data_IF_331480273028
#
_entry.id   IF_331480273028
#
_cell.length_a   1.000
_cell.length_b   1.000
_cell.length_c   1.000
_cell.angle_alpha   90.00
_cell.angle_beta   90.00
_cell.angle_gamma   90.00
#
_symmetry.space_group_name_H-M   'P 1'
#
loop_
_entity.id
_entity.type
_entity.pdbx_description
1 polymer ?
#
# COMPACT_ATOMS: atom_id res chain seq x y z
N UNK A 1 -3.38 1.98 -32.28
CA UNK A 1 -4.40 2.06 -31.46
C UNK A 1 -5.49 2.52 -31.74
N UNK A 2 -6.20 2.13 -32.00
CA UNK A 2 -7.64 2.84 -32.60
C UNK A 2 -8.54 3.88 -31.01
N UNK A 3 -8.73 4.96 -31.08
CA UNK A 3 -9.04 5.69 -30.02
C UNK A 3 -10.12 5.61 -29.23
N UNK A 4 -11.34 4.88 -29.83
CA UNK A 4 -11.84 3.66 -28.88
C UNK A 4 -11.65 2.51 -28.02
N UNK A 5 -10.36 1.90 -28.93
CA UNK A 5 -9.72 0.84 -28.41
C UNK A 5 -8.82 1.39 -26.18
N UNK A 6 -8.71 2.34 -26.46
CA UNK A 6 -8.28 3.14 -25.68
C UNK A 6 -9.21 3.76 -24.28
N UNK A 7 -10.44 3.80 -24.74
CA UNK A 7 -11.78 4.25 -23.83
C UNK A 7 -11.92 2.82 -23.32
N UNK A 8 -12.03 2.08 -24.41
CA UNK A 8 -12.55 0.79 -23.69
C UNK A 8 -12.05 -0.27 -22.63
N UNK A 9 -10.66 0.28 -22.73
CA UNK A 9 -9.56 -0.41 -22.06
C UNK A 9 -9.65 0.26 -20.48
N UNK A 10 -9.73 1.75 -20.68
CA UNK A 10 -9.94 2.35 -19.43
C UNK A 10 -11.83 2.01 -19.02
N UNK A 11 -12.34 1.79 -19.22
CA UNK A 11 -13.66 0.96 -18.66
C UNK A 11 -13.38 -0.17 -17.80
N UNK A 12 -13.23 -0.91 -18.95
CA UNK A 12 -12.16 -2.18 -18.32
C UNK A 12 -11.62 -2.42 -17.09
N UNK A 13 -10.42 -1.40 -17.45
CA UNK A 13 -9.79 -1.28 -15.78
C UNK A 13 -10.71 -0.77 -14.72
N UNK A 14 -11.52 0.53 -14.25
CA UNK A 14 -12.46 0.58 -14.07
C UNK A 14 -13.63 -0.37 -13.18
N UNK A 15 -14.03 -1.09 -13.77
CA UNK A 15 -14.82 -2.30 -13.90
C UNK A 15 -14.06 -3.42 -12.87
N UNK A 16 -12.80 -3.69 -13.13
CA UNK A 16 -11.83 -4.43 -12.44
C UNK A 16 -11.53 -3.65 -11.20
N UNK A 17 -11.39 -2.77 -10.49
CA UNK A 17 -10.83 -1.62 -9.56
C UNK A 17 -12.17 -2.12 -8.54
N UNK A 18 -13.24 -1.79 -9.40
CA UNK A 18 -14.48 -1.76 -8.35
C UNK A 18 -14.92 -3.60 -8.20
N UNK A 19 -14.47 -4.37 -8.86
CA UNK A 19 -15.09 -5.50 -8.50
C UNK A 19 -13.80 -5.87 -7.34
N UNK A 20 -12.60 -5.54 -7.19
CA UNK A 20 -11.95 -6.29 -6.22
C UNK A 20 -12.02 -4.88 -4.73
N UNK A 21 -12.79 -3.87 -5.21
CA UNK A 21 -13.09 -3.15 -3.71
C UNK A 21 -14.03 -4.18 -3.08
N UNK A 22 -15.12 -4.83 -4.46
CA UNK A 22 -16.87 -4.96 -3.73
C UNK A 22 -15.98 -6.27 -2.99
N UNK A 23 -15.00 -7.23 -3.84
CA UNK A 23 -14.63 -8.50 -3.00
C UNK A 23 -14.17 -8.26 -1.67
N UNK A 24 -13.20 -7.23 -1.67
CA UNK A 24 -12.54 -7.04 -0.02
C UNK A 24 -13.58 -6.29 0.83
N UNK A 25 -14.47 -5.25 0.45
CA UNK A 25 -15.55 -5.18 1.22
C UNK A 25 -16.51 -6.23 1.83
N UNK A 26 -16.71 -7.08 0.95
CA UNK A 26 -17.84 -8.53 1.62
C UNK A 26 -17.34 -9.31 2.60
N UNK A 27 -15.66 -9.44 2.30
CA UNK A 27 -15.49 -10.55 3.35
C UNK A 27 -14.84 -9.68 4.38
N UNK A 28 -14.43 -8.08 4.36
CA UNK A 28 -14.32 -7.75 5.47
C UNK A 28 -15.71 -7.70 6.39
N UNK A 29 -16.65 -7.59 5.49
CA UNK A 29 -18.42 -7.36 6.16
C UNK A 29 -18.90 -8.51 6.64
N UNK A 30 -18.71 -9.55 5.97
CA UNK A 30 -18.79 -11.10 6.55
C UNK A 30 -18.38 -11.48 7.79
N UNK A 31 -16.93 -11.15 8.03
CA UNK A 31 -15.87 -11.72 9.29
C UNK A 31 -16.27 -10.49 10.15
N UNK A 32 -16.70 -9.55 10.42
CA UNK A 32 -17.51 -8.64 11.51
C UNK A 32 -18.72 -8.62 12.10
N UNK A 33 -19.40 -9.16 10.67
CA UNK A 33 -21.02 -9.03 11.09
C UNK A 33 -21.72 -10.49 11.00
N UNK A 34 -20.63 -11.42 10.93
CA UNK A 34 -21.40 -12.31 10.65
C UNK A 34 -20.77 -13.42 11.58
N UNK A 35 -21.24 -13.69 12.76
CA UNK A 35 -21.10 -15.06 13.44
C UNK A 35 -20.39 -16.44 12.62
N UNK A 36 -19.55 -17.16 12.85
CA UNK A 36 -19.07 -18.45 13.18
C UNK A 36 -19.77 -19.41 13.26
N UNK A 37 -20.98 -19.30 14.61
CA UNK A 37 -21.31 -20.02 14.86
C UNK A 37 -23.46 -19.55 14.45
N UNK A 38 -23.36 -20.22 13.23
CA UNK A 38 -24.52 -20.30 12.26
C UNK A 38 -25.82 -21.13 12.54
N UNK A 39 -26.38 -20.60 13.81
CA UNK A 39 -28.02 -21.33 14.37
C UNK A 39 -28.86 -21.38 13.44
N UNK A 40 -29.11 -20.16 12.21
CA UNK A 40 -30.06 -19.89 11.83
C UNK A 40 -29.49 -19.67 9.86
N UNK A 41 -30.34 -19.88 9.16
CA UNK A 41 -30.44 -19.77 7.65
C UNK A 41 -30.62 -18.64 7.03
N UNK A 42 -31.36 -17.81 8.07
CA UNK A 42 -31.80 -15.77 7.91
C UNK A 42 -30.45 -15.29 8.32
N UNK A 43 -30.32 -14.75 7.86
CA UNK A 43 -29.96 -12.84 8.97
C UNK A 43 -30.31 -12.61 9.74
N UNK A 44 -29.85 -12.42 11.36
CA UNK A 44 -30.56 -12.03 12.42
C UNK A 44 -30.74 -10.31 12.06
N UNK A 45 -31.94 -9.73 12.70
CA UNK A 45 -31.97 -8.29 12.69
C UNK A 45 -30.77 -7.89 13.44
N UNK A 46 -29.88 -8.21 14.24
CA UNK A 46 -28.29 -7.35 14.15
C UNK A 46 -27.50 -7.49 13.49
N UNK A 47 -27.53 -8.63 12.70
CA UNK A 47 -26.66 -9.11 11.32
C UNK A 47 -26.42 -7.90 10.48
N UNK A 48 -27.93 -8.06 9.78
CA UNK A 48 -28.23 -6.67 9.04
C UNK A 48 -27.88 -5.21 8.86
N UNK A 49 -28.32 -4.97 10.49
CA UNK A 49 -28.62 -3.39 10.66
C UNK A 49 -26.56 -3.60 10.42
N UNK A 50 -25.53 -4.79 11.42
CA UNK A 50 -24.17 -4.27 11.10
C UNK A 50 -23.70 -4.38 9.71
N UNK A 51 -24.29 -5.20 9.13
CA UNK A 51 -23.94 -5.35 7.53
C UNK A 51 -24.01 -3.76 7.17
N UNK A 52 -25.14 -3.14 7.18
CA UNK A 52 -25.57 -1.36 6.53
C UNK A 52 -24.51 -0.76 7.12
N UNK A 53 -24.28 -0.79 8.64
CA UNK A 53 -23.06 0.15 9.21
C UNK A 53 -21.56 -0.43 8.50
N UNK A 54 -21.19 -1.35 8.27
CA UNK A 54 -20.04 -1.59 7.95
C UNK A 54 -19.71 -1.54 6.71
N UNK A 55 -20.44 -1.57 5.43
CA UNK A 55 -20.58 -0.39 4.25
C UNK A 55 -20.27 0.69 4.63
N UNK A 56 -21.24 1.23 5.09
CA UNK A 56 -20.90 2.75 5.42
C UNK A 56 -19.65 2.99 5.57
N UNK A 57 -18.75 2.59 6.76
CA UNK A 57 -17.96 2.78 7.62
C UNK A 57 -16.57 2.40 6.52
N UNK A 58 -16.74 1.17 5.62
CA UNK A 58 -15.45 0.31 4.84
C UNK A 58 -15.93 1.93 3.54
N UNK A 59 -16.53 2.42 2.83
CA UNK A 59 -16.11 3.28 2.25
C UNK A 59 -15.74 4.74 2.36
N UNK A 60 -16.33 5.08 4.01
CA UNK A 60 -15.37 6.06 4.92
C UNK A 60 -14.10 6.19 4.56
N UNK A 61 -13.74 5.19 4.87
CA UNK A 61 -12.26 4.59 5.37
C UNK A 61 -11.38 4.60 3.86
N UNK A 62 -11.68 4.15 3.19
CA UNK A 62 -11.65 3.90 1.46
C UNK A 62 -11.49 5.05 0.95
N UNK A 63 -12.39 6.35 0.80
CA UNK A 63 -12.41 7.41 0.78
C UNK A 63 -10.85 7.85 1.47
N UNK A 64 -10.94 7.95 2.53
CA UNK A 64 -9.67 8.76 3.55
C UNK A 64 -8.52 8.13 2.99
N UNK A 65 -8.35 6.75 3.13
CA UNK A 65 -7.04 6.23 2.23
C UNK A 65 -6.51 6.68 0.88
N UNK A 66 -7.80 6.42 0.66
CA UNK A 66 -7.70 7.36 -1.26
C UNK A 66 -6.96 8.57 -0.99
N UNK A 67 -7.30 9.82 -0.34
CA UNK A 67 -6.67 11.01 -0.13
C UNK A 67 -5.44 11.03 0.32
N UNK A 68 -4.94 9.83 1.45
CA UNK A 68 -3.77 9.38 2.33
C UNK A 68 -2.86 9.21 0.74
N UNK A 69 -3.12 8.24 0.27
CA UNK A 69 -2.37 8.09 -1.14
C UNK A 69 -2.10 8.86 -1.75
N UNK A 70 -2.78 9.61 -2.15
CA UNK A 70 -2.61 10.78 -2.95
C UNK A 70 -1.42 11.84 -2.54
N UNK A 71 -1.88 12.39 -1.17
CA UNK A 71 -1.06 12.97 -0.55
C UNK A 71 0.33 12.57 -0.74
N UNK A 72 0.53 11.44 -0.54
CA UNK A 72 2.04 11.31 -0.20
C UNK A 72 2.67 10.64 -1.69
N UNK A 73 1.95 10.54 -2.60
CA UNK A 73 2.51 10.30 -3.89
C UNK A 73 2.84 11.69 -4.63
N UNK A 74 2.49 12.43 -3.90
CA UNK A 74 2.90 14.21 -4.41
C UNK A 74 3.82 14.49 -3.87
N UNK A 75 4.24 13.67 -2.03
CA UNK A 75 5.43 14.38 -1.88
C UNK A 75 6.44 13.10 -1.71
N UNK A 76 6.26 12.00 -2.73
CA UNK A 76 7.31 11.60 -2.83
C UNK A 76 7.56 11.73 -4.53
N UNK A 77 6.69 12.14 -5.41
CA UNK A 77 7.30 13.05 -6.58
C UNK A 77 8.21 14.58 -6.03
N UNK A 78 7.98 15.09 -5.36
CA UNK A 78 8.73 16.13 -4.80
C UNK A 78 10.19 15.82 -4.41
N UNK A 79 10.42 14.49 -3.42
CA UNK A 79 11.28 14.04 -2.80
C UNK A 79 12.57 13.79 -4.74
N UNK A 80 11.44 12.97 -5.00
CA UNK A 80 12.39 12.19 -6.04
C UNK A 80 13.16 13.14 -7.42
N UNK A 81 12.13 14.69 -7.78
CA UNK A 81 12.97 15.53 -8.13
C UNK A 81 14.29 16.17 -7.20
N UNK A 82 14.09 16.38 -6.06
CA UNK A 82 15.41 16.64 -5.28
C UNK A 82 16.60 15.69 -5.66
N UNK A 83 16.21 14.39 -5.67
CA UNK A 83 17.34 12.93 -6.06
C UNK A 83 18.18 13.31 -6.93
N UNK A 84 17.64 14.32 -8.12
CA UNK A 84 18.28 14.12 -9.75
C UNK A 84 19.31 14.85 -9.82
N UNK A 85 19.47 16.05 -8.37
CA UNK A 85 20.83 16.75 -8.20
C UNK A 85 21.21 16.97 -7.21
N UNK A 86 22.42 16.27 -7.27
CA UNK A 86 23.59 16.01 -6.70
C UNK A 86 24.36 16.23 -7.99
N UNK A 87 25.65 17.06 -8.47
CA UNK A 87 26.50 16.34 -8.96
C UNK A 87 27.61 15.84 -7.82
N UNK A 88 28.79 14.76 -8.81
CA UNK A 88 29.23 13.73 -8.01
C UNK A 88 29.45 13.70 -6.83
N UNK A 89 29.66 12.72 -5.83
CA UNK A 89 30.17 13.06 -4.81
C UNK A 89 31.71 11.71 -4.91
N UNK A 90 32.48 11.49 -5.68
CA UNK A 90 33.57 10.91 -5.92
C UNK A 90 33.93 10.80 -4.41
N UNK A 91 33.48 8.97 -3.90
CA UNK A 91 34.35 8.73 -2.77
C UNK A 91 35.38 7.60 -3.23
N UNK A 92 36.51 8.32 -2.70
CA UNK A 92 37.85 7.95 -3.15
C UNK A 92 38.34 6.45 -2.02
N UNK A 93 37.93 5.28 -2.24
CA UNK A 93 38.61 4.40 -1.51
C UNK A 93 39.91 4.84 -1.13
N UNK A 94 40.10 5.23 0.17
CA UNK A 94 41.77 5.28 0.54
C UNK A 94 41.83 3.79 1.82
N UNK A 95 42.22 2.90 1.11
CA UNK A 95 42.99 1.72 2.31
C UNK A 95 43.45 2.38 3.46
N UNK A 96 43.12 2.31 4.14
CA UNK A 96 44.09 2.40 5.52
C UNK A 96 44.57 1.27 6.67
N UNK A 97 45.44 0.37 6.13
CA UNK A 97 46.02 -0.32 6.53
C UNK A 97 46.80 -0.19 8.20
N UNK A 98 46.44 -0.73 9.01
CA UNK A 98 47.34 -1.14 10.39
C UNK A 98 45.94 -1.61 11.33
N UNK A 99 46.51 -2.76 11.74
CA UNK A 99 46.57 -3.87 12.60
C UNK A 99 45.54 -3.05 14.22
N UNK A 100 44.65 -4.19 14.75
CA UNK A 100 45.10 -4.67 15.94
C UNK A 100 43.50 -5.65 16.23
N UNK A 101 43.60 -7.12 15.67
CA UNK A 101 42.82 -8.30 16.05
C UNK A 101 41.73 -7.94 16.94
N UNK A 102 40.53 -8.31 16.64
CA UNK A 102 39.79 -9.49 16.98
C UNK A 102 38.32 -9.78 15.95
N UNK A 103 38.13 -11.00 14.98
CA UNK A 103 37.03 -11.56 14.42
C UNK A 103 36.24 -12.42 15.68
N UNK A 104 34.99 -12.65 15.25
CA UNK A 104 33.86 -12.66 14.09
C UNK A 104 32.82 -12.28 14.89
N UNK A 105 32.01 -12.23 13.85
CA UNK A 105 30.51 -12.75 13.57
C UNK A 105 29.51 -11.28 12.99
N UNK A 106 28.77 -10.99 12.53
CA UNK A 106 27.65 -10.41 11.63
C UNK A 106 28.52 -9.60 10.18
N UNK A 107 28.68 -10.13 9.22
CA UNK A 107 29.07 -9.08 8.40
C UNK A 107 27.90 -9.08 7.07
N UNK A 108 27.19 -7.87 7.79
CA UNK A 108 26.06 -7.33 6.78
C UNK A 108 25.78 -6.17 7.27
N UNK A 109 26.68 -4.94 7.39
CA UNK A 109 26.28 -3.70 7.37
C UNK A 109 27.09 -3.00 6.72
N UNK A 110 26.36 -2.72 5.49
CA UNK A 110 26.77 -1.54 4.59
C UNK A 110 26.24 -0.34 5.37
N UNK A 111 26.89 0.33 6.21
CA UNK A 111 27.01 1.46 7.09
C UNK A 111 27.50 2.46 6.00
N UNK A 112 26.70 2.91 4.80
CA UNK A 112 25.98 4.12 4.35
C UNK A 112 26.02 5.32 5.20
N UNK A 113 27.21 5.83 5.71
CA UNK A 113 27.06 6.99 6.41
C UNK A 113 27.61 8.22 5.43
N UNK A 114 26.52 9.05 5.61
CA UNK A 114 26.46 10.24 4.19
C UNK A 114 27.58 10.72 4.47
N UNK A 115 27.66 11.69 3.18
CA UNK A 115 28.96 12.45 3.02
C UNK A 115 30.06 11.70 2.55
#
# INVERSE_FOLDING_TARGET
MDPQEAQKLAAELEVEMMADMYNRMTSSCHKKCISTRYDTGDLEKGEAVCIDRCVAKYLDIHEQIGKKLTEMSQTDEEAMSKMSQKPGYSCKCFAKMKHILRFPVYANYFVCKKC
#
